data_IF_396335730951
#
_entry.id   IF_396335730951
#
_cell.length_a   1.000
_cell.length_b   1.000
_cell.length_c   1.000
_cell.angle_alpha   90.00
_cell.angle_beta   90.00
_cell.angle_gamma   90.00
#
_symmetry.space_group_name_H-M   'P 1'
#
loop_
_entity.id
_entity.type
_entity.pdbx_description
1 polymer ?
#
# COMPACT_ATOMS: atom_id res chain seq x y z
N UNK A 1 -9.34 -15.53 -15.77
CA UNK A 1 -8.89 -14.25 -15.40
C UNK A 1 -8.00 -13.97 -14.76
N UNK A 2 -7.06 -12.57 -14.88
CA UNK A 2 -5.95 -12.45 -14.40
C UNK A 2 -5.93 -11.80 -13.25
N UNK A 3 -4.80 -11.93 -11.95
CA UNK A 3 -4.75 -12.02 -11.00
C UNK A 3 -3.71 -10.61 -10.82
N UNK A 4 -3.70 -9.07 -10.70
CA UNK A 4 -2.09 -8.61 -10.56
C UNK A 4 -1.69 -8.74 -9.01
N UNK A 5 -0.50 -8.71 -8.92
CA UNK A 5 0.13 -8.72 -7.86
C UNK A 5 1.38 -7.83 -7.00
N UNK A 6 1.57 -7.12 -6.86
CA UNK A 6 2.70 -6.36 -6.29
C UNK A 6 3.33 -6.42 -4.69
N UNK A 7 4.47 -6.49 -4.43
CA UNK A 7 4.63 -6.44 -3.75
C UNK A 7 5.61 -4.99 -3.45
N UNK A 8 5.67 -4.33 -2.51
CA UNK A 8 6.28 -2.98 -2.19
C UNK A 8 6.62 -2.91 -0.31
N UNK A 9 7.71 -2.08 -1.20
CA UNK A 9 8.58 -1.62 1.12
C UNK A 9 8.18 -0.59 1.25
N UNK A 10 7.29 0.00 1.71
CA UNK A 10 6.69 1.21 2.24
C UNK A 10 6.73 1.56 3.74
N UNK A 11 7.29 2.78 3.75
CA UNK A 11 6.79 3.11 5.56
C UNK A 11 5.79 3.85 5.55
N UNK A 12 5.10 3.76 6.76
CA UNK A 12 3.90 3.72 7.05
C UNK A 12 3.84 5.79 7.25
N UNK A 13 3.51 6.45 6.99
CA UNK A 13 2.69 7.36 7.10
C UNK A 13 1.57 7.91 7.67
N UNK A 14 1.64 9.44 7.94
CA UNK A 14 0.70 9.69 9.00
C UNK A 14 -0.20 10.80 7.98
N UNK A 15 -1.21 10.82 8.13
CA UNK A 15 -2.69 11.87 7.26
C UNK A 15 -3.61 12.10 8.63
N UNK A 16 -3.47 13.20 9.65
CA UNK A 16 -4.28 13.48 10.50
C UNK A 16 -4.14 12.71 11.94
N UNK A 17 -5.19 11.86 11.89
CA UNK A 17 -5.07 10.66 13.21
C UNK A 17 -4.56 9.23 12.36
N UNK A 18 -4.64 9.45 11.16
CA UNK A 18 -4.73 7.80 10.26
C UNK A 18 -3.24 7.61 10.66
N UNK A 19 -2.95 6.42 10.38
CA UNK A 19 -1.53 5.82 10.16
C UNK A 19 -2.11 5.56 8.02
N UNK A 20 -1.08 5.56 7.37
CA UNK A 20 -1.32 5.52 6.28
C UNK A 20 -0.62 4.70 5.10
N UNK A 21 -0.62 4.24 4.38
CA UNK A 21 0.36 4.02 3.20
C UNK A 21 0.03 4.17 1.63
N UNK A 22 1.25 5.30 1.54
CA UNK A 22 0.70 5.84 0.04
C UNK A 22 1.37 5.12 -1.09
N UNK A 23 0.50 4.75 -2.18
CA UNK A 23 0.56 3.70 -3.22
C UNK A 23 1.50 4.50 -4.14
N UNK A 24 2.61 3.93 -4.09
CA UNK A 24 3.94 4.35 -5.45
C UNK A 24 2.80 4.84 -6.48
N UNK A 25 3.52 6.18 -6.82
CA UNK A 25 3.26 6.58 -8.73
C UNK A 25 3.02 5.83 -9.59
N UNK A 26 3.64 4.92 -9.83
CA UNK A 26 4.03 4.07 -10.94
C UNK A 26 2.75 2.57 -10.57
N UNK A 27 2.08 2.88 -9.68
CA UNK A 27 1.17 2.00 -9.28
C UNK A 27 0.01 2.15 -9.22
N UNK A 28 -0.04 3.30 -9.36
CA UNK A 28 -1.56 3.97 -9.44
C UNK A 28 -2.24 3.82 -10.66
N UNK A 29 -2.10 3.74 -11.56
CA UNK A 29 -2.22 2.99 -12.75
C UNK A 29 -3.08 1.96 -12.67
N UNK A 30 -2.86 1.26 -12.23
CA UNK A 30 -3.51 -0.33 -11.72
C UNK A 30 -4.04 -0.38 -10.37
N UNK A 31 -3.82 0.63 -9.79
CA UNK A 31 -4.74 0.77 -7.97
C UNK A 31 -5.14 1.83 -7.89
N UNK A 32 -6.26 2.13 -9.16
CA UNK A 32 -6.91 3.58 -8.92
C UNK A 32 -8.06 3.76 -7.96
N UNK A 33 -8.90 4.64 -7.83
CA UNK A 33 -9.66 4.55 -6.74
C UNK A 33 -10.82 3.91 -6.79
N UNK A 34 -11.34 3.32 -5.80
CA UNK A 34 -12.32 2.13 -5.78
C UNK A 34 -11.67 0.90 -6.25
N UNK A 35 -10.75 0.43 -6.71
CA UNK A 35 -10.11 -1.00 -6.91
C UNK A 35 -9.98 -1.86 -5.13
N UNK A 36 -10.28 -2.69 -5.39
CA UNK A 36 -10.87 -3.65 -4.11
C UNK A 36 -8.89 -4.62 -3.75
N UNK A 37 -8.54 -4.38 -3.27
CA UNK A 37 -7.25 -5.39 -2.44
C UNK A 37 -7.24 -6.55 -1.40
N UNK A 38 -6.56 -6.69 -1.82
CA UNK A 38 -6.35 -7.74 0.08
C UNK A 38 -4.64 -7.56 0.21
N UNK A 39 -4.36 -7.07 1.28
CA UNK A 39 -3.20 -6.34 1.79
C UNK A 39 -2.70 -7.77 3.06
N UNK A 40 -1.67 -7.71 2.44
CA UNK A 40 -0.90 -8.31 4.03
C UNK A 40 0.33 -7.80 4.02
N UNK A 41 0.60 -7.58 5.36
CA UNK A 41 1.38 -6.55 5.90
C UNK A 41 2.23 -7.56 6.86
N UNK A 42 3.98 -7.14 6.30
CA UNK A 42 5.00 -8.01 7.22
C UNK A 42 5.64 -6.82 7.59
N UNK A 43 6.10 -6.77 9.10
CA UNK A 43 6.57 -5.48 9.70
C UNK A 43 8.12 -6.49 9.71
N UNK A 44 8.76 -5.45 8.61
CA UNK A 44 10.27 -5.19 8.39
C UNK A 44 10.72 -4.31 9.42
N UNK A 45 10.77 -3.80 10.00
CA UNK A 45 11.28 -2.78 11.02
C UNK A 45 10.22 -1.99 11.92
N UNK A 46 10.36 -2.06 13.17
CA UNK A 46 9.37 -1.10 14.04
C UNK A 46 10.24 0.30 14.25
N UNK A 47 8.73 1.15 14.24
CA UNK A 47 9.00 2.38 14.59
C UNK A 47 9.19 2.56 16.04
N UNK A 48 9.90 3.26 16.40
CA UNK A 48 10.58 3.75 17.91
C UNK A 48 9.38 4.48 18.23
#
# INVERSE_FOLDING_TARGET
MEQKQFNIRKRIAKHGINSIIVIPKLLQGDLPKGTIVDIQINVIEEAE
#
